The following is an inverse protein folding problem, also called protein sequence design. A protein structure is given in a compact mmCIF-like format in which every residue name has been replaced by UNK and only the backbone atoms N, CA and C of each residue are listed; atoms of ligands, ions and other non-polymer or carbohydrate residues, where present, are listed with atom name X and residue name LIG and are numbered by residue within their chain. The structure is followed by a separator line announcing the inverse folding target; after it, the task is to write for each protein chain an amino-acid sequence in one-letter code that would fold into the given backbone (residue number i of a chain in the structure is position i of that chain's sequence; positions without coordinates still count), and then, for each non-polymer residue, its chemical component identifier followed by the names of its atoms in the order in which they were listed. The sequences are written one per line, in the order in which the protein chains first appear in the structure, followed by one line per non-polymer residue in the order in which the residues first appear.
data_IF_796408175900
#
_entry.id   IF_796408175900
#
_cell.length_a   1.000
_cell.length_b   1.000
_cell.length_c   1.000
_cell.angle_alpha   90.00
_cell.angle_beta   90.00
_cell.angle_gamma   90.00
#
_symmetry.space_group_name_H-M   'P 1'
#
loop_
_entity.id
_entity.type
_entity.pdbx_description
1 polymer ?
#
# COMPACT_ATOMS: atom_id res chain seq x y z
N UNK A 1 16.07 -20.09 17.08
CA UNK A 1 14.75 -20.77 17.43
C UNK A 1 14.07 -19.70 18.71
N UNK A 2 12.91 -19.33 18.72
CA UNK A 2 11.76 -18.20 19.83
C UNK A 2 12.72 -18.66 20.76
N UNK A 3 12.81 -19.90 21.43
CA UNK A 3 13.19 -20.33 22.58
C UNK A 3 14.45 -19.97 22.86
N UNK A 4 15.89 -19.49 21.66
CA UNK A 4 16.83 -18.92 22.33
C UNK A 4 17.02 -17.26 22.11
N UNK A 5 16.05 -16.58 21.46
CA UNK A 5 15.54 -15.48 21.56
C UNK A 5 15.07 -15.10 23.08
N UNK A 6 14.34 -15.97 23.83
CA UNK A 6 14.00 -15.73 24.99
C UNK A 6 14.78 -16.13 26.12
N UNK A 7 15.95 -16.80 25.91
CA UNK A 7 16.97 -17.30 27.07
C UNK A 7 18.48 -16.86 26.81
N UNK A 8 17.86 -15.73 25.96
CA UNK A 8 19.40 -15.21 25.43
C UNK A 8 20.79 -15.94 25.34
N UNK A 9 20.54 -17.18 24.82
CA UNK A 9 21.77 -17.88 25.05
C UNK A 9 21.08 -19.43 23.96
N UNK A 10 22.24 -19.93 23.15
CA UNK A 10 22.17 -20.93 22.18
C UNK A 10 21.71 -22.36 22.79
N UNK A 11 20.44 -22.83 22.59
CA UNK A 11 20.46 -24.25 23.22
C UNK A 11 20.72 -25.67 22.10
N UNK A 12 21.80 -26.53 22.85
CA UNK A 12 21.95 -27.29 21.61
C UNK A 12 21.08 -28.05 21.68
N UNK A 13 20.21 -28.08 20.71
CA UNK A 13 19.27 -29.26 19.93
C UNK A 13 19.51 -30.38 19.68
N UNK A 14 18.74 -31.76 19.21
CA UNK A 14 19.41 -32.80 18.56
C UNK A 14 19.54 -32.24 16.94
N UNK A 15 18.61 -31.40 16.45
CA UNK A 15 19.19 -30.60 15.38
C UNK A 15 20.74 -29.78 15.15
N UNK A 16 20.89 -29.68 16.07
CA UNK A 16 22.57 -28.83 16.23
C UNK A 16 23.36 -30.08 16.23
N UNK A 17 23.13 -30.92 16.49
CA UNK A 17 23.77 -32.56 16.22
C UNK A 17 23.71 -33.28 14.89
N UNK A 18 23.80 -32.59 13.84
CA UNK A 18 22.85 -32.93 12.62
C UNK A 18 23.85 -32.07 11.69
N UNK A 19 25.49 -31.78 11.45
CA UNK A 19 25.60 -31.35 10.79
C UNK A 19 25.73 -31.76 9.32
N UNK A 20 25.65 -31.31 8.41
CA UNK A 20 26.20 -30.09 7.77
C UNK A 20 25.14 -28.73 7.75
N UNK A 21 25.86 -27.46 8.25
CA UNK A 21 25.27 -26.55 8.28
C UNK A 21 24.33 -25.86 7.63
N UNK A 22 22.96 -26.38 7.49
CA UNK A 22 21.58 -25.55 7.14
C UNK A 22 21.66 -23.73 6.60
N UNK A 23 22.42 -23.13 7.39
CA UNK A 23 22.56 -21.75 7.40
C UNK A 23 22.25 -21.21 5.91
N UNK A 24 23.06 -21.82 4.49
CA UNK A 24 23.04 -21.80 3.10
C UNK A 24 21.61 -22.08 2.67
N UNK A 25 21.48 -23.01 2.89
CA UNK A 25 20.01 -23.25 2.78
C UNK A 25 18.93 -22.18 2.92
N UNK A 26 18.77 -22.02 4.46
CA UNK A 26 17.75 -20.58 4.88
C UNK A 26 18.24 -19.91 4.08
N UNK A 27 19.69 -19.34 3.89
CA UNK A 27 19.95 -17.92 3.58
C UNK A 27 19.38 -18.24 1.85
N UNK A 28 19.41 -19.23 1.56
CA UNK A 28 18.88 -18.80 -0.19
C UNK A 28 17.33 -18.98 -0.35
N UNK A 29 16.79 -19.26 1.04
CA UNK A 29 15.29 -19.33 0.98
C UNK A 29 14.81 -18.29 1.56
N UNK A 30 15.76 -17.33 2.31
CA UNK A 30 14.96 -16.03 2.10
C UNK A 30 15.36 -14.68 1.16
N UNK A 31 16.49 -14.80 0.60
CA UNK A 31 16.83 -14.51 -0.78
C UNK A 31 15.90 -15.05 -1.82
N UNK A 32 15.37 -15.81 -1.94
CA UNK A 32 14.19 -16.59 -2.13
C UNK A 32 13.26 -15.71 -1.95
N UNK A 33 12.62 -15.86 -1.35
CA UNK A 33 11.28 -15.56 -0.42
C UNK A 33 11.03 -13.64 -0.75
N UNK A 34 12.29 -13.07 -0.42
CA UNK A 34 12.19 -11.56 -0.87
C UNK A 34 12.41 -11.61 -2.31
N UNK A 35 12.58 -12.13 -3.19
CA UNK A 35 12.96 -11.63 -4.63
C UNK A 35 11.16 -11.95 -5.10
N UNK A 36 10.85 -13.09 -4.67
CA UNK A 36 9.55 -13.08 -5.31
C UNK A 36 8.02 -12.56 -4.51
N UNK A 37 8.30 -11.94 -3.49
CA UNK A 37 7.80 -10.52 -2.57
C UNK A 37 8.17 -9.25 -3.35
N UNK A 38 9.31 -9.27 -4.07
CA UNK A 38 9.73 -7.96 -4.77
C UNK A 38 9.26 -7.87 -6.05
N UNK A 39 8.86 -9.06 -6.84
CA UNK A 39 8.17 -8.85 -8.31
C UNK A 39 7.05 -8.69 -8.16
N UNK A 40 6.45 -9.42 -7.19
CA UNK A 40 5.17 -9.10 -6.92
C UNK A 40 4.51 -8.00 -6.60
N UNK A 41 5.07 -7.20 -5.43
CA UNK A 41 5.11 -5.84 -5.12
C UNK A 41 5.01 -4.75 -5.57
N UNK A 42 3.75 -4.56 -6.41
CA UNK A 42 3.56 -3.32 -7.03
C UNK A 42 3.38 -2.21 -5.78
N UNK A 43 3.96 -1.47 -6.06
CA UNK A 43 3.86 0.34 -5.26
C UNK A 43 2.19 0.74 -5.83
N UNK A 44 2.08 0.84 -4.44
CA UNK A 44 0.67 1.16 -4.11
C UNK A 44 1.12 3.11 -3.45
N UNK A 45 0.73 4.25 -4.28
CA UNK A 45 1.00 5.70 -4.00
C UNK A 45 -0.52 6.26 -4.51
N UNK A 46 -1.04 6.84 -3.07
CA UNK A 46 -2.16 8.04 -3.09
C UNK A 46 -2.19 9.28 -3.15
N UNK A 47 -2.67 10.07 -3.58
CA UNK A 47 -2.63 11.64 -3.22
C UNK A 47 -3.72 12.26 -2.39
N UNK A 48 -3.31 12.88 -1.62
CA UNK A 48 -4.58 13.77 -0.69
C UNK A 48 -5.71 14.28 -1.64
N UNK A 49 -7.05 13.89 -1.44
CA UNK A 49 -8.21 14.48 -2.30
C UNK A 49 -8.22 12.77 -3.23
N UNK A 50 -7.34 11.55 -3.68
CA UNK A 50 -8.07 11.00 -4.33
C UNK A 50 -8.77 10.04 -4.05
N UNK A 51 -9.93 9.58 -4.85
CA UNK A 51 -11.19 8.65 -4.67
C UNK A 51 -10.62 7.35 -4.69
N UNK A 52 -10.75 6.49 -3.51
CA UNK A 52 -10.28 5.17 -3.61
C UNK A 52 -11.26 4.23 -2.83
N UNK A 53 -11.28 3.03 -3.51
CA UNK A 53 -11.95 1.64 -2.49
C UNK A 53 -11.06 1.02 -1.71
N UNK A 54 -12.00 1.14 -0.36
CA UNK A 54 -11.47 0.52 0.63
C UNK A 54 -11.59 -1.25 0.50
N UNK A 55 -10.69 -1.43 0.44
CA UNK A 55 -10.82 -3.14 0.60
C UNK A 55 -11.04 -3.72 1.75
N UNK A 56 -11.53 -4.41 2.52
CA UNK A 56 -11.20 -5.16 3.31
C UNK A 56 -11.00 -6.47 3.61
N UNK A 57 -10.09 -7.11 4.30
CA UNK A 57 -9.28 -8.30 3.85
C UNK A 57 -10.41 -9.76 4.24
N UNK A 58 -11.22 -9.75 5.06
CA UNK A 58 -12.32 -10.21 5.59
C UNK A 58 -13.90 -9.84 4.75
N UNK A 59 -14.05 -9.10 4.24
CA UNK A 59 -15.39 -8.20 3.67
C UNK A 59 -15.09 -8.35 2.58
N UNK A 60 -16.06 -8.97 1.02
CA UNK A 60 -16.15 -8.69 -0.21
C UNK A 60 -16.73 -7.58 -0.38
N UNK A 61 -17.00 -6.66 0.40
CA UNK A 61 -17.48 -5.21 0.02
C UNK A 61 -16.50 -4.36 -0.05
N UNK A 62 -16.31 -3.24 -1.32
CA UNK A 62 -15.52 -2.39 -1.87
C UNK A 62 -16.32 -1.52 -1.24
N UNK A 63 -15.75 -0.54 -0.14
CA UNK A 63 -16.34 1.00 0.06
C UNK A 63 -16.21 1.93 -0.45
N UNK A 64 -16.77 2.81 -0.87
CA UNK A 64 -16.16 4.00 -1.66
C UNK A 64 -15.66 4.97 -0.36
N UNK A 65 -14.52 5.91 -0.86
CA UNK A 65 -13.52 6.74 0.16
C UNK A 65 -12.92 7.45 -0.34
N UNK A 66 -12.12 8.79 0.46
CA UNK A 66 -11.73 9.63 -0.26
C UNK A 66 -10.17 9.60 1.04
N UNK A 67 -9.29 9.98 0.12
CA UNK A 67 -8.03 9.80 1.08
C UNK A 67 -7.83 11.39 1.36
N UNK A 68 -7.85 11.59 2.96
CA UNK A 68 -7.97 12.99 3.28
C UNK A 68 -6.61 13.31 3.86
N UNK A 69 -5.37 12.23 4.10
CA UNK A 69 -4.03 12.60 4.41
C UNK A 69 -3.33 11.62 4.71
N UNK A 70 -2.59 11.58 3.94
CA UNK A 70 -0.95 10.40 4.16
C UNK A 70 -0.13 10.67 6.07
N UNK A 71 -0.33 9.55 6.18
CA UNK A 71 0.16 9.23 8.05
C UNK A 71 1.67 9.09 7.83
N UNK A 72 2.06 7.92 6.70
CA UNK A 72 3.62 7.17 6.51
C UNK A 72 3.26 6.92 4.88
N UNK A 73 4.47 6.29 4.50
CA UNK A 73 4.97 6.06 3.28
C UNK A 73 3.76 5.12 2.72
N UNK A 74 3.08 4.17 3.26
CA UNK A 74 2.02 3.69 2.93
C UNK A 74 0.72 3.42 3.94
N UNK A 75 0.39 4.41 4.83
CA UNK A 75 -0.22 4.78 5.58
C UNK A 75 -1.49 5.46 5.40
N UNK A 76 -2.19 5.80 5.18
CA UNK A 76 -3.10 6.81 4.62
C UNK A 76 -4.50 6.86 5.43
N UNK A 77 -5.49 7.84 5.86
CA UNK A 77 -6.35 8.08 6.56
C UNK A 77 -7.46 8.64 5.84
N UNK A 78 -8.32 7.63 5.61
CA UNK A 78 -9.31 7.64 4.49
C UNK A 78 -11.13 8.22 5.00
N UNK A 79 -11.88 9.02 4.56
CA UNK A 79 -12.78 9.07 4.97
C UNK A 79 -13.85 8.01 3.90
N UNK A 80 -14.70 7.56 4.73
CA UNK A 80 -15.34 6.34 4.55
C UNK A 80 -17.13 6.06 5.20
N UNK A 81 -18.02 6.21 4.57
CA UNK A 81 -19.46 5.90 5.54
C UNK A 81 -19.15 7.15 6.48
N UNK A 82 -19.25 8.76 6.23
CA UNK A 82 -19.18 9.37 7.06
C UNK A 82 -17.94 8.99 8.23
N UNK A 83 -17.50 8.48 8.26
CA UNK A 83 -16.03 8.11 9.68
C UNK A 83 -14.86 7.97 8.86
N UNK A 84 -13.78 8.34 9.82
CA UNK A 84 -12.58 8.79 9.24
C UNK A 84 -11.86 7.21 9.85
N UNK A 85 -10.47 6.95 8.78
CA UNK A 85 -10.03 5.35 9.23
C UNK A 85 -8.78 5.34 8.93
N UNK A 86 -7.90 5.11 9.48
CA UNK A 86 -6.23 4.92 9.16
C UNK A 86 -6.40 3.46 8.44
N UNK A 87 -6.04 3.13 6.81
CA UNK A 87 -5.89 2.26 6.17
C UNK A 87 -4.72 2.27 5.70
N UNK A 88 -3.97 0.94 5.30
CA UNK A 88 -2.75 0.44 4.88
C UNK A 88 -2.84 1.07 3.02
N UNK A 89 -2.22 1.33 2.35
CA UNK A 89 -2.32 1.59 0.75
C UNK A 89 -2.45 -0.10 -0.02
N UNK A 90 -1.91 -1.37 0.73
CA UNK A 90 -2.33 -2.52 0.53
C UNK A 90 -4.19 -3.09 0.26
N UNK A 91 -4.85 -2.21 1.65
CA UNK A 91 -6.48 -2.42 1.63
C UNK A 91 -6.84 -1.06 1.01
N UNK A 92 -6.35 -0.23 0.27
CA UNK A 92 -6.94 1.06 -1.07
C UNK A 92 -6.60 0.22 -1.95
N UNK A 93 -7.79 0.64 -3.28
CA UNK A 93 -7.66 0.78 -4.49
C UNK A 93 -7.94 1.94 -5.01
N UNK A 94 -7.24 2.06 -6.02
CA UNK A 94 -7.69 3.58 -7.21
C UNK A 94 -9.14 3.60 -7.83
N UNK A 95 -9.72 4.28 -7.66
CA UNK A 95 -10.81 4.73 -8.49
C UNK A 95 -10.42 5.19 -9.50
N UNK A 96 -10.22 4.25 -10.33
CA UNK A 96 -10.21 4.92 -12.13
C UNK A 96 -11.41 5.40 -12.30
N UNK A 97 -11.97 6.66 -12.22
CA UNK A 97 -13.08 7.45 -13.00
C UNK A 97 -12.49 7.53 -14.41
N UNK A 98 -12.66 6.20 -15.42
CA UNK A 98 -12.47 7.30 -16.55
C UNK A 98 -13.00 8.35 -16.77
N UNK A 99 -12.85 9.77 -16.62
CA UNK A 99 -13.21 10.97 -17.10
C UNK A 99 -12.96 10.60 -18.56
N UNK A 100 -13.88 10.27 -19.22
CA UNK A 100 -14.19 10.56 -20.88
C UNK A 100 -13.78 12.42 -20.40
N UNK A 101 -12.59 12.51 -20.91
CA UNK A 101 -12.49 14.09 -20.58
C UNK A 101 -13.04 15.04 -22.55
N UNK A 102 -14.56 15.08 -22.09
CA UNK A 102 -15.08 15.91 -23.01
C UNK A 102 -14.52 17.06 -22.81
N UNK A 103 -13.82 17.52 -24.20
CA UNK A 103 -12.85 18.87 -24.47
C UNK A 103 -13.61 20.55 -24.14
N UNK A 104 -13.86 20.62 -23.03
CA UNK A 104 -14.67 21.74 -22.60
C UNK A 104 -14.03 23.10 -23.40
N UNK A 105 -14.34 23.64 -24.93
CA UNK A 105 -14.21 24.70 -25.81
C UNK A 105 -14.01 25.66 -24.81
N UNK A 106 -13.08 26.55 -24.04
CA UNK A 106 -12.47 27.71 -24.08
C UNK A 106 -13.51 28.66 -24.39
N UNK A 107 -14.12 29.57 -24.44
CA UNK A 107 -14.87 30.44 -24.33
C UNK A 107 -13.92 31.64 -23.91
N UNK A 108 -13.23 32.20 -24.65
CA UNK A 108 -12.85 33.43 -24.12
C UNK A 108 -13.58 34.70 -24.23
N UNK A 109 -14.14 35.22 -22.97
CA UNK A 109 -14.73 36.42 -23.27
C UNK A 109 -13.41 37.47 -22.80
N UNK A 110 -12.86 38.25 -24.33
CA UNK A 110 -12.23 39.55 -24.39
C UNK A 110 -13.25 40.49 -24.11
N UNK A 111 -13.25 41.33 -23.13
CA UNK A 111 -14.07 42.48 -22.41
C UNK A 111 -13.39 43.73 -22.82
N UNK A 112 -13.86 44.48 -23.99
CA UNK A 112 -13.57 45.49 -24.81
C UNK A 112 -14.07 46.48 -23.51
N UNK A 113 -13.18 47.63 -23.45
CA UNK A 113 -13.05 49.26 -23.14
C UNK A 113 -13.17 49.91 -24.24
N UNK A 114 -13.55 50.48 -24.47
CA UNK A 114 -14.13 51.39 -25.75
C UNK A 114 -13.53 52.69 -25.44
N UNK A 115 -13.27 53.86 -26.96
CA UNK A 115 -12.99 55.04 -27.00
C UNK A 115 -13.03 56.25 -26.02
N UNK A 116 -11.70 56.57 -25.99
CA UNK A 116 -12.03 58.19 -26.50
C UNK A 116 -10.83 58.68 -27.28
#
# INVERSE_FOLDING_TARGET
MPAELLLARRLRTTLDLLEPSLNVHVDKNLLKRTEYHDRTAQPRSFDVGDKVYVCEPYIPTQEKGIVVELLAESSYTVSHKGKRARKHAHHLRQRFESFEVEPTTDKKSEEEPGAH
#
